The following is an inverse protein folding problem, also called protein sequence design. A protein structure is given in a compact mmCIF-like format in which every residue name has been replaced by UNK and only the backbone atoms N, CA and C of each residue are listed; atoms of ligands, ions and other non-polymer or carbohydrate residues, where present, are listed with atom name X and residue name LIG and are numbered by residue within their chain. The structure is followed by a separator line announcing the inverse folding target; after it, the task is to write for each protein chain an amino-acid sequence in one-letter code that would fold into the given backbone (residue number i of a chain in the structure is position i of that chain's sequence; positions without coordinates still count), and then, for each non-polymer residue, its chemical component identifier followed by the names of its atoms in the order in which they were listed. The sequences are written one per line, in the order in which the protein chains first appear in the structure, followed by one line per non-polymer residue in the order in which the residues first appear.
data_IF_388407586954
#
_entry.id   IF_388407586954
#
_cell.length_a   1.000
_cell.length_b   1.000
_cell.length_c   1.000
_cell.angle_alpha   90.00
_cell.angle_beta   90.00
_cell.angle_gamma   90.00
#
_symmetry.space_group_name_H-M   'P 1'
#
loop_
_entity.id
_entity.type
_entity.pdbx_description
1 polymer ?
#
# COMPACT_ATOMS: atom_id res chain seq x y z
N UNK A 1 -23.62 -49.43 -25.87
CA UNK A 1 -22.96 -49.94 -24.42
C UNK A 1 -24.22 -48.72 -23.61
N UNK A 2 -25.37 -49.35 -22.93
CA UNK A 2 -26.62 -48.64 -22.44
C UNK A 2 -25.58 -48.36 -21.01
N UNK A 3 -25.79 -46.99 -20.90
CA UNK A 3 -24.91 -46.39 -19.42
C UNK A 3 -26.36 -46.31 -19.13
N UNK A 4 -26.02 -46.69 -17.68
CA UNK A 4 -27.22 -46.81 -16.54
C UNK A 4 -27.44 -46.00 -15.96
N UNK A 5 -29.37 -44.94 -15.88
CA UNK A 5 -29.10 -43.92 -15.57
C UNK A 5 -28.83 -43.42 -14.38
N UNK A 6 -27.85 -44.12 -13.17
CA UNK A 6 -27.90 -44.31 -12.28
C UNK A 6 -25.83 -43.69 -12.54
N UNK A 7 -25.63 -44.23 -13.58
CA UNK A 7 -23.77 -43.70 -13.78
C UNK A 7 -23.73 -42.32 -14.23
N UNK A 8 -25.27 -41.76 -15.37
CA UNK A 8 -25.42 -40.47 -16.01
C UNK A 8 -25.20 -39.47 -14.41
N UNK A 9 -26.07 -40.37 -13.50
CA UNK A 9 -26.52 -39.05 -12.49
C UNK A 9 -25.33 -38.91 -11.77
N UNK A 10 -24.71 -39.85 -11.49
CA UNK A 10 -23.02 -39.79 -10.51
C UNK A 10 -22.59 -38.93 -11.76
N UNK A 11 -21.97 -39.33 -12.72
CA UNK A 11 -21.48 -38.78 -13.83
C UNK A 11 -21.54 -36.92 -14.10
N UNK A 12 -22.85 -36.43 -14.13
CA UNK A 12 -23.42 -35.13 -13.68
C UNK A 12 -22.94 -34.46 -12.62
N UNK A 13 -23.12 -35.18 -11.68
CA UNK A 13 -22.85 -35.17 -10.37
C UNK A 13 -21.45 -34.52 -10.17
N UNK A 14 -20.67 -35.55 -10.57
CA UNK A 14 -19.36 -35.08 -10.30
C UNK A 14 -18.80 -34.24 -11.24
N UNK A 15 -19.38 -33.67 -12.70
CA UNK A 15 -18.97 -32.72 -13.08
C UNK A 15 -19.03 -31.07 -12.18
N UNK A 16 -20.39 -31.08 -12.11
CA UNK A 16 -20.66 -30.20 -11.57
C UNK A 16 -19.99 -29.54 -10.08
N UNK A 17 -19.52 -30.58 -9.58
CA UNK A 17 -18.49 -30.60 -7.78
C UNK A 17 -17.18 -29.62 -8.86
N UNK A 18 -16.69 -30.44 -9.73
CA UNK A 18 -15.73 -29.94 -10.42
C UNK A 18 -15.49 -28.35 -10.55
N UNK A 19 -16.84 -28.14 -11.32
CA UNK A 19 -16.96 -26.44 -11.45
C UNK A 19 -16.78 -25.76 -10.75
N UNK A 20 -17.71 -26.11 -9.45
CA UNK A 20 -18.05 -25.42 -8.68
C UNK A 20 -16.10 -24.95 -7.72
N UNK A 21 -15.46 -26.05 -7.93
CA UNK A 21 -14.33 -25.70 -7.26
C UNK A 21 -13.10 -24.71 -7.85
N UNK A 22 -13.52 -25.05 -9.77
CA UNK A 22 -12.71 -24.13 -10.12
C UNK A 22 -12.96 -22.82 -10.48
N UNK A 23 -14.12 -22.54 -10.17
CA UNK A 23 -14.77 -21.12 -9.69
C UNK A 23 -14.22 -20.62 -8.62
N UNK A 24 -14.18 -21.04 -7.51
CA UNK A 24 -13.85 -21.07 -6.52
C UNK A 24 -12.18 -20.49 -6.22
N UNK A 25 -11.52 -21.41 -7.01
CA UNK A 25 -9.75 -20.70 -7.28
C UNK A 25 -9.91 -19.77 -8.12
N UNK A 26 -10.39 -19.14 -9.07
CA UNK A 26 -10.59 -18.21 -9.84
C UNK A 26 -10.70 -16.49 -9.01
N UNK A 27 -11.92 -16.89 -8.05
CA UNK A 27 -12.15 -15.02 -7.31
C UNK A 27 -10.90 -14.60 -6.03
N UNK A 28 -9.62 -15.33 -6.03
CA UNK A 28 -8.98 -15.00 -5.08
C UNK A 28 -7.11 -15.14 -5.90
N UNK A 29 -7.52 -14.86 -7.03
CA UNK A 29 -5.57 -13.79 -7.39
C UNK A 29 -6.14 -12.64 -8.75
N UNK A 30 -7.01 -11.48 -8.37
CA UNK A 30 -6.24 -10.52 -9.59
C UNK A 30 -4.90 -10.25 -8.85
N UNK A 31 -4.02 -10.80 -9.48
CA UNK A 31 -2.63 -11.00 -9.39
C UNK A 31 -2.09 -10.32 -10.03
N UNK A 32 -2.36 -8.55 -9.57
CA UNK A 32 -1.62 -7.30 -10.21
C UNK A 32 -0.14 -7.66 -10.08
N UNK A 33 0.38 -8.49 -11.20
CA UNK A 33 2.03 -8.63 -11.19
C UNK A 33 2.98 -7.28 -10.56
N UNK A 34 2.50 -7.25 -9.19
CA UNK A 34 3.83 -6.31 -8.66
C UNK A 34 5.01 -6.66 -9.07
N UNK A 35 5.65 -6.59 -10.00
CA UNK A 35 7.38 -6.89 -10.46
C UNK A 35 7.87 -5.06 -10.22
N UNK A 36 8.90 -5.65 -9.11
CA UNK A 36 9.59 -4.47 -8.50
C UNK A 36 10.00 -4.45 -7.34
N UNK A 37 11.20 -4.93 -7.06
CA UNK A 37 12.11 -4.64 -5.68
C UNK A 37 12.00 -2.63 -6.45
N UNK A 38 12.05 -2.41 -4.31
CA UNK A 38 11.55 -1.02 -4.55
C UNK A 38 12.67 -0.12 -5.49
N UNK A 39 11.91 0.57 -6.46
CA UNK A 39 11.92 1.87 -7.02
C UNK A 39 10.98 1.64 -8.14
N UNK A 40 10.49 1.36 -9.01
CA UNK A 40 9.81 1.21 -9.98
C UNK A 40 8.98 0.15 -9.84
N UNK A 41 7.90 0.53 -9.51
CA UNK A 41 6.35 -0.77 -9.48
C UNK A 41 5.56 -0.78 -10.80
N UNK A 42 5.17 -1.26 -11.81
CA UNK A 42 4.25 -0.77 -12.50
C UNK A 42 3.27 -2.17 -12.40
N UNK A 43 2.08 -1.46 -11.96
CA UNK A 43 0.94 -2.43 -11.80
C UNK A 43 -0.28 -2.69 -12.92
N UNK A 44 -0.27 -3.75 -13.79
CA UNK A 44 -1.08 -3.71 -15.21
C UNK A 44 -2.25 -5.00 -14.89
N UNK A 45 -3.30 -4.52 -14.46
CA UNK A 45 -4.49 -5.84 -15.15
C UNK A 45 -4.33 -6.23 -16.90
N UNK A 46 -4.54 -7.19 -16.79
CA UNK A 46 -3.96 -7.92 -17.91
C UNK A 46 -4.83 -7.07 -19.26
N UNK A 47 -5.72 -6.04 -19.35
CA UNK A 47 -6.30 -5.07 -20.40
C UNK A 47 -6.54 -3.63 -19.66
N UNK A 48 -5.78 -3.33 -18.74
CA UNK A 48 -6.60 -1.64 -17.90
C UNK A 48 -5.04 -1.17 -17.68
N UNK A 49 -5.74 0.14 -17.25
CA UNK A 49 -4.47 1.70 -16.70
C UNK A 49 -3.55 1.36 -15.80
N UNK A 50 -2.34 2.01 -16.60
CA UNK A 50 -1.13 1.66 -16.16
C UNK A 50 -1.02 2.24 -14.74
N UNK A 51 -0.48 2.17 -13.45
CA UNK A 51 0.31 2.84 -12.60
C UNK A 51 1.18 2.54 -12.52
N UNK A 52 2.28 3.99 -12.47
CA UNK A 52 3.66 3.66 -12.02
C UNK A 52 4.01 4.22 -10.98
N UNK A 53 4.94 3.33 -9.67
CA UNK A 53 4.81 4.42 -8.58
C UNK A 53 6.67 4.37 -8.78
N UNK A 54 7.21 5.84 -8.76
CA UNK A 54 8.67 5.83 -8.24
C UNK A 54 9.14 6.68 -7.50
N UNK A 55 9.68 6.16 -6.34
CA UNK A 55 9.95 6.63 -5.45
C UNK A 55 11.88 6.50 -5.20
N UNK A 56 12.46 6.06 -6.13
CA UNK A 56 13.59 5.45 -5.91
C UNK A 56 13.85 4.68 -4.76
N UNK A 57 14.85 4.98 -3.66
CA UNK A 57 15.08 4.05 -2.24
C UNK A 57 13.38 4.05 -1.51
N UNK A 58 12.61 3.05 -1.70
CA UNK A 58 11.86 3.24 -0.95
C UNK A 58 11.49 3.11 0.71
N UNK A 59 12.96 2.57 1.22
CA UNK A 59 13.22 2.79 2.54
C UNK A 59 12.84 4.44 3.22
N UNK A 60 12.41 4.28 4.55
CA UNK A 60 12.35 5.17 5.11
C UNK A 60 12.90 5.00 6.81
N UNK A 61 13.89 5.77 6.99
CA UNK A 61 14.81 5.10 8.70
C UNK A 61 14.82 6.27 9.28
N UNK A 62 14.48 5.81 10.31
CA UNK A 62 15.19 6.95 11.77
C UNK A 62 15.77 6.32 12.48
N UNK A 63 16.88 6.73 12.89
CA UNK A 63 17.60 5.79 13.61
C UNK A 63 18.68 6.79 14.47
N UNK A 64 18.32 6.82 15.84
CA UNK A 64 19.30 6.98 17.27
C UNK A 64 18.53 8.90 16.49
N UNK A 65 16.77 9.38 16.69
CA UNK A 65 16.33 9.96 16.27
C UNK A 65 16.57 10.91 17.91
N UNK A 66 16.48 11.70 17.78
CA UNK A 66 16.46 12.92 19.01
C UNK A 66 14.56 13.29 18.66
N UNK A 67 13.88 14.17 19.68
CA UNK A 67 12.59 14.48 19.98
C UNK A 67 13.05 15.78 18.83
N UNK A 68 11.62 15.89 18.07
CA UNK A 68 12.06 16.92 16.90
C UNK A 68 12.67 16.70 15.73
N UNK A 69 13.51 15.25 15.27
CA UNK A 69 13.91 14.69 14.22
C UNK A 69 13.16 14.60 13.06
N UNK A 70 12.98 14.72 11.90
CA UNK A 70 11.58 14.09 10.90
C UNK A 70 12.66 13.51 9.55
N UNK A 71 12.17 12.67 9.02
CA UNK A 71 12.73 12.05 8.00
C UNK A 71 11.77 12.32 6.99
N UNK A 72 12.41 12.63 5.73
CA UNK A 72 11.23 13.72 4.88
C UNK A 72 11.60 12.45 3.50
N UNK A 73 10.49 12.14 2.76
CA UNK A 73 10.42 11.23 1.72
C UNK A 73 9.37 11.65 0.45
N UNK A 74 10.02 12.53 -1.00
CA UNK A 74 9.29 12.62 -1.79
C UNK A 74 9.43 11.35 -3.10
N UNK A 75 7.92 11.11 -3.70
CA UNK A 75 7.82 10.24 -4.42
C UNK A 75 6.74 10.93 -5.46
N UNK A 76 6.66 10.01 -6.52
CA UNK A 76 5.27 9.65 -7.54
C UNK A 76 4.60 8.81 -8.18
N UNK A 77 3.49 9.12 -8.09
CA UNK A 77 2.70 7.77 -8.88
C UNK A 77 2.13 8.69 -9.94
N UNK A 78 2.24 7.80 -11.27
CA UNK A 78 1.89 8.28 -12.70
C UNK A 78 1.15 7.14 -12.82
N UNK A 79 -0.31 7.74 -12.99
CA UNK A 79 -1.23 7.27 -14.12
C UNK A 79 -1.42 7.36 -15.26
N UNK A 80 -1.38 6.52 -16.31
CA UNK A 80 -1.99 6.37 -17.38
C UNK A 80 -3.37 6.06 -17.76
N UNK A 81 -3.95 6.71 -18.50
CA UNK A 81 -5.59 5.68 -18.98
C UNK A 81 -5.60 5.60 -19.89
N UNK A 82 -6.30 4.33 -20.24
CA UNK A 82 -6.78 3.96 -21.44
C UNK A 82 -8.17 4.39 -22.19
N UNK A 83 -8.11 4.04 -23.48
CA UNK A 83 -9.66 4.28 -23.51
C UNK A 83 -10.64 4.63 -23.39
N UNK A 84 -10.64 3.56 -22.38
CA UNK A 84 -12.06 2.91 -21.78
C UNK A 84 -12.26 3.53 -20.36
N UNK A 85 -11.06 2.96 -20.02
CA UNK A 85 -11.06 3.50 -18.40
C UNK A 85 -10.53 4.30 -18.02
N UNK A 86 -10.80 5.48 -16.80
CA UNK A 86 -10.32 6.93 -16.87
C UNK A 86 -9.56 7.02 -15.36
N UNK A 87 -10.68 6.04 -14.46
CA UNK A 87 -10.64 6.25 -13.05
C UNK A 87 -9.76 5.20 -12.59
N UNK A 88 -8.88 5.32 -11.42
CA UNK A 88 -7.91 4.57 -10.88
C UNK A 88 -8.13 4.83 -9.35
N UNK A 89 -7.97 3.22 -8.54
CA UNK A 89 -7.96 3.69 -6.51
C UNK A 89 -6.72 3.12 -6.68
N UNK A 90 -5.74 3.48 -5.78
CA UNK A 90 -4.75 3.11 -4.83
C UNK A 90 -4.73 3.78 -3.50
N UNK A 91 -3.57 2.75 -3.12
CA UNK A 91 -3.30 3.18 -1.66
C UNK A 91 -1.66 3.28 -1.44
N UNK A 92 -1.70 4.55 -0.58
CA UNK A 92 0.03 4.76 -0.20
C UNK A 92 0.03 4.40 0.85
N UNK A 93 0.91 3.12 1.24
CA UNK A 93 1.05 2.08 2.13
C UNK A 93 2.49 2.12 2.80
N UNK A 94 2.64 2.45 4.14
CA UNK A 94 3.33 1.86 5.02
C UNK A 94 3.69 0.90 5.94
N UNK A 95 4.99 0.12 4.79
CA UNK A 95 5.29 -1.21 5.50
C UNK A 95 6.49 -1.47 6.54
N UNK A 96 5.74 -1.19 8.03
CA UNK A 96 6.86 -1.17 9.22
C UNK A 96 7.67 -2.67 9.00
N UNK A 97 8.78 -2.01 9.09
CA UNK A 97 9.62 -3.32 8.90
C UNK A 97 10.44 -3.32 10.68
N UNK A 98 10.38 -2.51 11.15
CA UNK A 98 10.81 -2.38 12.43
C UNK A 98 10.53 -0.95 13.61
N UNK A 99 9.97 -1.13 14.37
CA UNK A 99 9.22 0.00 15.43
C UNK A 99 9.55 -0.64 16.49
N UNK A 100 10.39 0.18 17.42
CA UNK A 100 10.39 -0.14 18.48
C UNK A 100 10.51 1.38 19.60
N UNK A 101 9.48 2.31 19.36
CA UNK A 101 8.94 3.13 19.69
C UNK A 101 8.02 2.77 20.60
N UNK A 102 7.95 3.81 21.55
CA UNK A 102 6.73 2.95 23.27
C UNK A 102 6.18 4.21 23.50
N UNK A 103 4.66 4.14 23.76
CA UNK A 103 3.63 5.17 23.99
C UNK A 103 3.69 4.72 25.83
N UNK A 104 4.40 6.19 26.46
CA UNK A 104 4.54 5.66 28.04
C UNK A 104 2.95 6.81 28.28
N UNK A 105 3.32 8.10 27.48
CA UNK A 105 2.05 9.39 27.78
C UNK A 105 1.19 9.29 26.43
N UNK A 106 2.27 10.13 25.23
CA UNK A 106 1.64 10.98 24.34
C UNK A 106 2.24 10.16 23.19
N UNK A 107 1.57 9.96 22.25
CA UNK A 107 2.06 9.73 20.68
C UNK A 107 3.21 10.37 20.47
N UNK A 108 4.42 10.11 20.39
CA UNK A 108 5.80 10.45 19.82
C UNK A 108 6.38 10.58 18.77
N UNK A 109 5.59 9.20 17.99
CA UNK A 109 6.02 9.35 16.48
C UNK A 109 4.60 9.07 15.34
N UNK A 110 4.70 9.96 14.88
CA UNK A 110 3.89 10.59 13.81
C UNK A 110 4.12 10.51 12.16
N UNK A 111 2.76 10.55 11.06
CA UNK A 111 3.63 10.96 9.72
C UNK A 111 2.63 11.43 9.13
N UNK A 112 2.82 12.72 8.62
CA UNK A 112 2.31 13.65 7.66
C UNK A 112 2.77 12.97 6.04
N UNK A 113 1.42 13.05 5.25
CA UNK A 113 1.42 12.89 4.11
C UNK A 113 0.96 14.43 3.32
N UNK A 114 1.72 14.57 2.43
CA UNK A 114 1.45 15.89 1.75
C UNK A 114 1.37 16.01 0.47
N UNK A 115 1.06 16.57 -0.39
CA UNK A 115 0.49 16.77 -1.54
C UNK A 115 1.95 17.30 -1.82
N UNK A 116 2.75 17.87 -3.57
CA UNK A 116 4.05 18.68 -4.00
C UNK A 116 3.18 20.12 -3.38
N UNK A 117 1.66 20.63 -3.15
CA UNK A 117 1.71 22.55 -3.00
C UNK A 117 1.64 22.54 -1.50
N UNK A 118 2.14 21.17 -0.87
CA UNK A 118 1.86 21.33 0.52
C UNK A 118 0.98 21.13 1.29
N UNK A 119 -0.27 20.69 0.65
CA UNK A 119 -1.58 20.50 1.14
C UNK A 119 -1.57 19.02 1.93
N UNK A 120 -1.84 18.70 3.19
CA UNK A 120 -1.83 17.81 4.27
C UNK A 120 -3.21 16.82 3.62
N UNK A 121 -2.71 15.93 3.06
CA UNK A 121 -3.73 14.92 2.65
C UNK A 121 -3.76 13.95 3.81
N UNK A 122 -2.76 13.28 4.40
CA UNK A 122 -3.31 12.43 5.78
C UNK A 122 -2.44 12.78 6.85
N UNK A 123 -2.78 12.39 8.08
CA UNK A 123 -1.71 12.14 9.79
C UNK A 123 -1.82 11.27 10.60
N UNK A 124 -0.94 10.95 10.97
CA UNK A 124 -1.73 9.67 12.18
C UNK A 124 -0.22 9.09 13.11
N UNK A 125 -0.47 8.79 13.83
CA UNK A 125 -0.02 8.20 14.83
C UNK A 125 1.09 6.73 14.26
N UNK A 126 1.85 6.78 14.52
CA UNK A 126 2.89 5.40 14.14
C UNK A 126 3.31 4.57 15.84
N UNK A 127 3.53 5.68 16.93
CA UNK A 127 4.23 5.34 18.68
C UNK A 127 4.60 3.60 18.18
N UNK A 128 2.89 3.12 18.13
CA UNK A 128 3.18 1.85 18.50
C UNK A 128 2.61 0.84 17.07
N UNK A 129 2.96 1.99 15.94
CA UNK A 129 2.36 0.84 14.76
C UNK A 129 3.18 -0.42 14.53
N UNK A 130 2.46 -1.21 13.61
CA UNK A 130 3.34 -2.03 13.71
C UNK A 130 3.07 -2.42 12.15
N UNK A 131 4.13 -3.56 11.15
CA UNK A 131 3.08 -3.90 9.76
C UNK A 131 2.77 -3.10 8.76
N UNK A 132 1.57 -3.56 7.95
CA UNK A 132 1.14 -2.47 6.94
C UNK A 132 0.28 -1.42 7.69
N UNK A 133 0.43 -0.45 7.37
CA UNK A 133 -0.10 0.65 7.61
C UNK A 133 -0.83 1.96 6.07
N UNK A 134 -2.54 1.38 5.77
CA UNK A 134 -2.45 2.52 4.51
C UNK A 134 -2.39 4.00 5.30
N UNK A 135 -1.98 4.80 4.64
CA UNK A 135 -2.08 6.61 4.71
C UNK A 135 -2.27 7.19 3.82
N UNK A 136 -2.88 6.39 2.74
CA UNK A 136 -3.97 6.98 2.26
C UNK A 136 -4.56 6.23 0.92
N UNK A 137 -6.14 6.34 0.69
CA UNK A 137 -6.62 5.76 -0.35
C UNK A 137 -7.79 6.57 -0.93
N UNK A 138 -7.33 6.53 -2.53
CA UNK A 138 -7.67 7.83 -3.06
C UNK A 138 -7.83 7.46 -4.65
N UNK A 139 -9.05 7.65 -4.93
CA UNK A 139 -8.88 7.80 -6.77
C UNK A 139 -9.44 8.79 -7.36
N UNK A 140 -8.06 8.16 -8.15
CA UNK A 140 -7.74 9.94 -9.44
C UNK A 140 -8.52 9.29 -10.94
N UNK A 141 -8.86 10.48 -11.43
CA UNK A 141 -9.47 10.91 -13.03
C UNK A 141 -9.01 11.43 -13.71
N UNK A 142 -8.26 10.82 -14.69
CA UNK A 142 -7.21 11.41 -15.64
C UNK A 142 -7.54 11.05 -16.85
N UNK A 143 -7.68 12.30 -17.95
CA UNK A 143 -7.61 12.37 -19.00
C UNK A 143 -6.39 11.78 -20.46
N UNK A 144 -5.25 12.16 -19.89
CA UNK A 144 -3.92 11.64 -20.11
C UNK A 144 -3.13 11.32 -19.31
N UNK A 145 -2.17 10.60 -19.44
CA UNK A 145 -1.14 10.57 -18.93
C UNK A 145 -0.15 11.79 -17.57
N UNK A 146 -0.88 11.04 -16.30
CA UNK A 146 -0.48 12.56 -14.90
C UNK A 146 0.04 11.83 -13.84
N UNK A 147 1.25 12.91 -13.45
CA UNK A 147 1.94 12.47 -12.64
C UNK A 147 1.23 13.24 -11.28
N UNK A 148 1.52 12.43 -10.26
CA UNK A 148 0.87 12.81 -8.73
C UNK A 148 2.27 12.97 -7.70
N UNK A 149 2.56 14.57 -7.29
CA UNK A 149 3.69 14.16 -6.88
C UNK A 149 3.24 14.25 -4.85
N UNK A 150 4.17 13.43 -4.19
CA UNK A 150 3.74 13.81 -2.66
C UNK A 150 5.24 13.42 -1.92
N UNK A 151 4.86 14.11 -0.84
CA UNK A 151 6.01 14.28 0.47
C UNK A 151 5.50 13.13 1.76
N UNK A 152 6.44 12.43 2.27
CA UNK A 152 5.87 11.71 3.57
C UNK A 152 7.10 11.93 4.70
N UNK A 153 6.59 12.86 5.61
CA UNK A 153 7.50 13.26 6.34
C UNK A 153 6.82 11.72 7.45
N UNK A 154 8.20 11.85 8.47
CA UNK A 154 7.99 10.65 9.76
C UNK A 154 8.73 11.25 10.85
N UNK A 155 7.46 11.98 11.85
CA UNK A 155 8.70 12.95 12.81
C UNK A 155 8.71 12.19 14.29
N UNK A 156 9.59 11.98 15.08
CA UNK A 156 9.72 12.16 16.16
C UNK A 156 9.63 13.26 17.04
N UNK A 157 8.45 13.56 17.56
CA UNK A 157 7.69 14.55 18.51
C UNK A 157 8.33 14.63 19.40
N UNK A 158 8.54 16.15 19.29
CA UNK A 158 9.41 17.60 20.42
C UNK A 158 8.28 17.60 21.69
N UNK A 159 8.32 16.87 22.44
CA UNK A 159 7.00 17.27 23.54
C UNK A 159 6.98 18.38 24.95
N UNK A 160 8.38 18.83 24.94
CA UNK A 160 8.42 19.71 25.96
C UNK A 160 8.20 18.75 27.01
N UNK A 161 9.01 17.39 27.23
CA UNK A 161 9.31 16.45 28.26
C UNK A 161 10.06 15.58 28.28
N UNK A 162 10.01 15.03 29.40
CA UNK A 162 11.51 14.19 29.12
C UNK A 162 10.93 13.02 28.41
N UNK A 163 11.76 12.57 27.11
CA UNK A 163 11.60 11.35 26.24
C UNK A 163 12.57 10.50 26.58
N UNK A 164 13.27 10.70 27.61
CA UNK A 164 14.14 9.43 27.23
C UNK A 164 13.77 7.74 27.36
N UNK A 165 12.67 7.53 27.63
CA UNK A 165 12.17 6.44 27.52
C UNK A 165 12.18 6.04 25.77
N UNK A 166 12.39 6.51 25.29
CA UNK A 166 12.70 6.60 23.65
C UNK A 166 13.67 6.76 22.89
N UNK A 167 14.93 7.36 24.13
CA UNK A 167 16.12 7.28 23.46
C UNK A 167 16.91 6.32 22.47
N UNK A 168 17.77 6.72 21.60
CA UNK A 168 18.33 5.84 20.67
C UNK A 168 17.22 4.74 19.90
N UNK A 169 15.87 4.76 20.10
CA UNK A 169 15.11 3.99 19.21
C UNK A 169 14.64 4.30 17.81
N UNK A 170 14.60 3.14 17.09
CA UNK A 170 14.58 2.86 15.47
C UNK A 170 13.49 3.00 14.85
N UNK A 171 13.09 3.57 13.61
CA UNK A 171 11.76 3.74 13.13
C UNK A 171 12.37 3.56 11.69
N UNK A 172 12.37 1.99 11.10
CA UNK A 172 12.36 1.25 9.80
C UNK A 172 11.08 0.93 8.86
N UNK A 173 10.95 1.77 8.21
CA UNK A 173 9.45 0.82 7.19
C UNK A 173 10.29 1.36 5.31
N UNK A 174 8.94 0.46 4.92
CA UNK A 174 9.22 0.66 3.17
C UNK A 174 7.54 1.36 2.39
N UNK A 175 8.19 2.41 1.96
CA UNK A 175 6.66 2.82 0.96
C UNK A 175 6.45 1.80 0.39
N UNK A 176 5.15 1.96 -0.27
CA UNK A 176 4.61 1.19 -1.44
C UNK A 176 3.15 1.75 -1.80
N UNK A 177 3.26 1.54 -2.84
CA UNK A 177 1.32 1.93 -3.66
C UNK A 177 1.12 0.27 -4.40
N UNK A 178 0.03 0.13 -3.88
CA UNK A 178 -1.19 -0.93 -4.08
C UNK A 178 -1.90 -0.28 -4.80
N UNK A 179 -2.62 -1.13 -5.72
CA UNK A 179 -4.29 -0.91 -6.25
C UNK A 179 -4.98 -1.19 -5.14
N UNK A 180 -6.38 -0.65 -5.46
CA UNK A 180 -7.44 -0.88 -4.51
C UNK A 180 -8.42 -0.58 -4.93
N UNK A 181 -9.23 -1.44 -4.83
CA UNK A 181 -10.75 -1.47 -5.17
C UNK A 181 -11.15 -0.36 -4.40
N UNK A 182 -12.33 0.37 -5.48
CA UNK A 182 -13.08 1.16 -5.25
C UNK A 182 -13.27 1.32 -4.34
#
# INVERSE_FOLDING_TARGET
MSIGKKNVILAVVLCISISVIGISFAYFTSGVTVSGEGSKTELKPADMLKVSYDAGSNSINLANAMPGTTASKDFSVTVTPTESEKSVTYAIVLDISNNNFEKVNVNELEYTLKSKEGSVLSSGDLTEAQGKITLLKETKTVETATTFEYSLEITYKETGSDQNHNANKTFSSNLKVEFAEA
#
